data_IF_326569282975
#
_entry.id   IF_326569282975
#
_cell.length_a   1.000
_cell.length_b   1.000
_cell.length_c   1.000
_cell.angle_alpha   90.00
_cell.angle_beta   90.00
_cell.angle_gamma   90.00
#
_symmetry.space_group_name_H-M   'P 1'
#
loop_
_entity.id
_entity.type
_entity.pdbx_description
1 polymer ?
#
# COMPACT_ATOMS: atom_id res chain seq x y z
N UNK A 1 8.68 -10.39 11.26
CA UNK A 1 7.11 -10.63 12.33
C UNK A 1 7.62 -10.59 13.42
N UNK A 2 6.29 -9.65 13.58
CA UNK A 2 6.24 -9.21 15.22
C UNK A 2 6.00 -10.46 16.29
N UNK A 3 5.44 -10.14 17.68
CA UNK A 3 5.36 -11.35 18.69
C UNK A 3 3.86 -11.33 19.10
N UNK A 4 3.27 -10.47 18.72
CA UNK A 4 1.79 -10.19 19.18
C UNK A 4 1.03 -10.96 18.37
N UNK A 5 -0.29 -11.46 18.65
CA UNK A 5 -1.45 -11.98 17.46
C UNK A 5 -2.25 -10.53 16.97
N UNK A 6 -1.14 -9.77 16.38
CA UNK A 6 -2.30 -8.62 15.79
C UNK A 6 -1.17 -8.33 13.94
N UNK A 7 -1.92 -8.50 13.22
CA UNK A 7 -1.99 -8.42 12.04
C UNK A 7 -1.95 -6.78 11.44
N UNK A 8 -1.13 -5.78 11.25
CA UNK A 8 -1.51 -4.51 10.60
C UNK A 8 -1.14 -4.47 9.03
N UNK A 9 -2.27 -4.09 8.07
CA UNK A 9 -2.04 -4.32 6.66
C UNK A 9 -2.54 -2.80 5.93
N UNK A 10 -1.58 -2.52 5.28
CA UNK A 10 -1.17 -1.04 4.82
C UNK A 10 -1.29 -0.76 3.41
N UNK A 11 -1.87 -1.16 2.47
CA UNK A 11 -1.99 -2.03 1.44
C UNK A 11 -1.23 -0.73 0.17
N UNK A 12 -1.42 0.42 0.92
CA UNK A 12 -1.58 1.50 -0.39
C UNK A 12 -0.72 2.22 -0.52
N UNK A 13 0.75 2.38 0.44
CA UNK A 13 1.81 2.83 1.02
C UNK A 13 2.99 3.09 -0.25
N UNK A 14 2.86 2.17 -1.32
CA UNK A 14 3.47 1.93 -2.30
C UNK A 14 3.65 2.60 -3.20
N UNK A 15 5.23 3.13 -3.71
CA UNK A 15 5.60 4.18 -5.26
C UNK A 15 5.99 3.80 -6.28
N UNK A 16 6.79 2.55 -5.97
CA UNK A 16 7.20 1.43 -7.36
C UNK A 16 6.00 1.57 -8.56
N UNK A 17 6.58 1.68 -9.71
CA UNK A 17 5.45 2.16 -10.25
C UNK A 17 5.99 0.61 -11.59
N UNK A 18 6.70 -0.30 -10.81
CA UNK A 18 6.76 -1.57 -11.68
C UNK A 18 7.91 -1.68 -13.23
N UNK A 19 8.25 -0.59 -13.74
CA UNK A 19 8.81 -0.24 -14.99
C UNK A 19 7.50 0.10 -15.88
N UNK A 20 6.38 0.29 -15.25
CA UNK A 20 5.54 0.64 -16.26
C UNK A 20 5.26 2.70 -16.34
N UNK A 21 6.31 3.37 -15.93
CA UNK A 21 6.44 4.80 -16.63
C UNK A 21 6.17 5.56 -17.50
N UNK A 22 6.44 4.30 -18.87
CA UNK A 22 6.49 5.04 -20.03
C UNK A 22 4.96 4.46 -20.27
N UNK A 23 3.71 3.92 -19.81
CA UNK A 23 2.44 3.53 -19.55
C UNK A 23 1.24 4.83 -19.01
N UNK A 24 1.79 5.26 -18.40
CA UNK A 24 1.46 6.41 -17.78
C UNK A 24 1.45 7.69 -18.64
N UNK A 25 0.82 8.77 -18.40
CA UNK A 25 0.25 10.17 -18.55
C UNK A 25 1.36 10.78 -17.63
N UNK A 26 1.27 10.33 -16.66
CA UNK A 26 2.35 10.89 -15.61
C UNK A 26 2.75 10.25 -14.55
N UNK A 27 3.98 9.71 -14.66
CA UNK A 27 4.61 8.79 -13.27
C UNK A 27 4.66 9.41 -12.03
N UNK A 28 4.15 10.80 -12.24
CA UNK A 28 4.12 11.55 -11.05
C UNK A 28 2.76 11.24 -9.94
N UNK A 29 1.70 11.75 -11.06
CA UNK A 29 0.38 11.11 -10.41
C UNK A 29 0.57 9.70 -10.38
N UNK A 30 0.50 8.87 -11.06
CA UNK A 30 1.03 7.04 -10.50
C UNK A 30 1.55 6.96 -9.04
N UNK A 31 2.59 7.89 -8.97
CA UNK A 31 2.81 7.66 -7.24
C UNK A 31 2.64 8.51 -6.57
N UNK A 32 1.36 9.20 -6.74
CA UNK A 32 0.74 10.32 -5.84
C UNK A 32 -0.24 9.68 -5.39
N UNK A 33 -0.92 8.63 -6.35
CA UNK A 33 -2.04 8.13 -5.28
C UNK A 33 -1.10 6.71 -4.54
N UNK A 34 -1.07 6.95 -3.48
CA UNK A 34 -0.82 6.38 -2.09
C UNK A 34 -0.82 6.83 -1.01
N UNK A 35 -1.01 6.31 -0.18
CA UNK A 35 -1.51 6.19 1.30
C UNK A 35 -0.02 7.03 2.08
N UNK A 36 0.54 8.47 1.69
CA UNK A 36 1.77 8.76 1.79
C UNK A 36 2.11 8.53 3.48
N UNK A 37 1.35 8.87 4.32
CA UNK A 37 1.42 8.69 5.92
C UNK A 37 1.18 8.07 7.14
N UNK A 38 0.43 6.66 6.10
CA UNK A 38 -0.06 5.99 7.09
C UNK A 38 0.88 4.96 7.47
N UNK A 39 2.04 4.72 7.21
CA UNK A 39 3.21 4.37 7.95
C UNK A 39 3.93 4.75 8.96
N UNK A 40 3.75 6.18 9.02
CA UNK A 40 4.19 7.24 10.00
C UNK A 40 3.26 7.05 11.02
N UNK A 41 1.89 7.35 10.76
CA UNK A 41 0.89 7.34 11.85
C UNK A 41 0.58 6.26 12.80
N UNK A 42 0.92 4.72 11.86
CA UNK A 42 1.11 4.02 12.73
C UNK A 42 1.96 3.20 12.84
N UNK A 43 3.34 4.13 13.28
CA UNK A 43 4.24 3.96 13.79
C UNK A 43 4.44 3.06 14.92
N UNK A 44 3.77 3.34 15.84
CA UNK A 44 3.25 2.58 17.36
C UNK A 44 2.74 1.37 16.97
N UNK A 45 2.53 0.53 15.87
CA UNK A 45 2.12 -0.74 16.27
C UNK A 45 3.75 -1.89 16.09
N UNK A 46 4.61 -1.71 15.79
CA UNK A 46 6.05 -2.05 16.10
C UNK A 46 5.99 -2.18 18.08
N UNK A 47 5.45 -1.36 17.99
CA UNK A 47 5.42 -0.89 20.11
C UNK A 47 4.57 -2.21 20.24
N UNK A 48 3.18 -2.10 19.79
CA UNK A 48 2.44 -3.34 20.12
C UNK A 48 3.21 -4.75 20.10
N UNK A 49 3.71 -4.95 19.87
CA UNK A 49 4.33 -6.35 18.84
C UNK A 49 3.64 -6.65 17.74
N UNK A 50 2.78 -5.75 16.71
CA UNK A 50 1.90 -6.45 15.34
C UNK A 50 3.16 -6.51 14.82
N UNK A 51 2.86 -7.50 13.52
CA UNK A 51 3.06 -7.64 12.30
C UNK A 51 2.71 -6.57 11.39
N UNK A 52 3.43 -5.56 10.68
CA UNK A 52 3.00 -5.10 9.73
C UNK A 52 3.74 -5.50 8.36
N UNK A 53 2.04 -5.49 7.79
CA UNK A 53 2.41 -5.58 6.21
C UNK A 53 1.98 -4.79 4.88
N UNK A 54 2.97 -4.44 3.80
CA UNK A 54 2.65 -3.30 3.17
C UNK A 54 3.32 -3.99 1.85
N UNK A 55 2.91 -2.66 0.68
CA UNK A 55 3.42 -3.09 -0.31
C UNK A 55 4.54 -1.96 -0.80
N UNK A 56 5.02 -2.74 -1.65
CA UNK A 56 6.17 -1.31 -2.25
C UNK A 56 5.26 -1.05 -3.64
N UNK A 57 4.84 -1.83 -3.81
CA UNK A 57 4.20 -1.34 -5.44
C UNK A 57 2.91 0.02 -5.57
N UNK A 58 3.17 0.66 -6.40
CA UNK A 58 1.91 1.60 -6.22
C UNK A 58 0.33 1.14 -6.59
N UNK A 59 -1.13 1.25 -6.21
CA UNK A 59 -1.65 1.04 -6.86
C UNK A 59 -2.74 1.36 -7.65
N UNK A 60 -1.68 2.26 -8.71
CA UNK A 60 -2.06 2.46 -10.00
C UNK A 60 -1.41 1.09 -10.92
N UNK A 61 -0.62 0.56 -9.99
CA UNK A 61 -0.27 -0.34 -10.83
C UNK A 61 -1.11 -1.52 -10.88
N UNK A 62 -1.74 -1.71 -9.53
CA UNK A 62 -2.24 -3.17 -8.58
C UNK A 62 -2.84 -2.88 -7.55
N UNK A 63 -4.26 -2.42 -7.20
CA UNK A 63 -5.08 -2.24 -6.37
C UNK A 63 -5.11 -3.26 -5.37
N UNK A 64 -4.41 -3.65 -4.71
CA UNK A 64 -3.99 -5.06 -3.42
C UNK A 64 -5.24 -5.01 -2.76
N UNK A 65 -6.19 -3.91 -2.13
CA UNK A 65 -7.64 -3.94 -1.95
C UNK A 65 -8.31 -3.88 -2.42
N UNK A 66 -8.59 -3.96 -3.72
CA UNK A 66 -9.93 -4.26 -4.56
C UNK A 66 -10.20 -6.16 -4.91
N UNK A 67 -10.77 -6.55 -5.24
CA UNK A 67 -11.79 -7.91 -5.72
C UNK A 67 -11.32 -7.96 -7.39
N UNK A 68 -10.54 -8.62 -7.77
CA UNK A 68 -9.92 -9.13 -8.55
C UNK A 68 -10.85 -8.40 -9.76
N UNK A 69 -12.38 -9.25 -9.88
CA UNK A 69 -13.22 -8.70 -10.34
C UNK A 69 -13.76 -7.59 -10.67
N UNK A 70 -13.32 -6.26 -10.13
CA UNK A 70 -13.66 -5.33 -10.28
C UNK A 70 -14.79 -4.48 -9.26
N UNK A 71 -15.52 -5.58 -8.73
CA UNK A 71 -16.83 -5.49 -8.03
C UNK A 71 -16.42 -4.15 -6.83
N UNK A 72 -17.27 -3.04 -6.90
CA UNK A 72 -16.89 -1.77 -5.45
C UNK A 72 -17.17 -2.66 -4.57
N UNK A 73 -16.57 -2.58 -3.19
CA UNK A 73 -16.93 -3.32 -2.26
C UNK A 73 -17.91 -2.22 -1.11
N UNK A 74 -18.08 -0.86 -2.21
CA UNK A 74 -18.86 0.38 -1.67
C UNK A 74 -19.45 0.95 -2.48
#
# INVERSE_FOLDING_TARGET
PGTAPLLVSIPHTGIDLAGLENRLVSPWLGRRDCDWWIDNLYDFAAGLGATVVHTAISRTVIDVNRDPSGASLY
#
